data_IF_980535460293
#
_entry.id   IF_980535460293
#
_cell.length_a   1.000
_cell.length_b   1.000
_cell.length_c   1.000
_cell.angle_alpha   90.00
_cell.angle_beta   90.00
_cell.angle_gamma   90.00
#
_symmetry.space_group_name_H-M   'P 1'
#
loop_
_entity.id
_entity.type
_entity.pdbx_description
1 polymer ?
#
# COMPACT_ATOMS: atom_id res chain seq x y z
N UNK A 1 7.56 43.93 -3.44
CA UNK A 1 8.93 43.95 -2.60
C UNK A 1 8.48 43.09 -1.25
N UNK A 2 9.52 41.82 -1.46
CA UNK A 2 10.04 41.21 -0.19
C UNK A 2 11.27 41.61 -0.45
N UNK A 3 12.02 42.03 1.26
CA UNK A 3 13.18 41.56 1.83
C UNK A 3 13.87 41.01 1.71
N UNK A 4 14.71 40.60 2.15
CA UNK A 4 15.78 39.32 2.47
C UNK A 4 16.16 39.66 4.44
N UNK A 5 16.71 38.62 4.57
CA UNK A 5 16.54 39.04 6.47
C UNK A 5 18.21 39.65 6.76
N UNK A 6 18.82 40.44 5.55
CA UNK A 6 19.47 41.29 5.96
C UNK A 6 19.31 42.98 6.06
N UNK A 7 17.58 43.62 5.69
CA UNK A 7 17.18 44.48 5.22
C UNK A 7 17.82 45.14 3.97
N UNK A 8 18.59 44.92 2.86
CA UNK A 8 19.25 45.22 2.23
C UNK A 8 18.15 45.14 0.77
N UNK A 9 17.72 46.24 0.07
CA UNK A 9 16.84 45.83 -1.22
C UNK A 9 17.49 45.37 -2.52
N UNK A 10 17.34 44.08 -2.52
CA UNK A 10 18.03 43.69 -3.90
C UNK A 10 17.11 43.75 -4.82
N UNK A 11 17.76 44.21 -5.90
CA UNK A 11 17.21 45.09 -7.33
C UNK A 11 17.36 43.06 -7.85
N UNK A 12 15.99 43.13 -8.88
CA UNK A 12 15.96 42.09 -9.31
C UNK A 12 17.17 42.23 -10.60
N UNK A 13 18.42 41.53 -10.78
CA UNK A 13 19.41 41.04 -11.38
C UNK A 13 18.73 40.28 -12.81
N UNK A 14 19.68 41.82 -14.02
CA UNK A 14 18.82 41.06 -15.20
C UNK A 14 18.84 39.52 -15.60
N UNK A 15 18.23 39.11 -15.85
CA UNK A 15 17.55 37.55 -16.54
C UNK A 15 18.80 37.79 -18.13
N UNK A 16 20.63 37.47 -17.66
CA UNK A 16 21.03 37.23 -19.00
C UNK A 16 20.80 35.87 -19.40
N UNK A 17 19.84 35.69 -20.33
CA UNK A 17 19.81 33.83 -20.89
C UNK A 17 21.21 33.75 -21.36
N UNK A 18 21.25 32.34 -21.22
CA UNK A 18 22.50 31.77 -21.88
C UNK A 18 22.34 32.26 -23.17
N UNK A 19 23.57 32.92 -24.00
CA UNK A 19 23.44 32.87 -25.19
C UNK A 19 24.35 32.18 -25.96
N UNK A 20 22.70 31.38 -26.22
CA UNK A 20 23.81 29.93 -27.40
C UNK A 20 24.57 29.94 -28.23
N UNK A 21 25.65 29.40 -28.03
CA UNK A 21 26.22 29.24 -29.27
C UNK A 21 25.80 28.41 -30.20
N UNK A 22 25.88 28.53 -31.38
CA UNK A 22 25.06 27.99 -32.46
C UNK A 22 26.14 26.78 -32.87
N UNK A 23 24.90 25.69 -32.99
CA UNK A 23 25.44 24.51 -33.82
C UNK A 23 25.80 24.44 -34.80
N UNK A 24 27.11 24.93 -35.65
CA UNK A 24 27.66 25.24 -36.77
C UNK A 24 27.33 23.61 -37.83
N UNK A 25 26.36 24.28 -38.20
CA UNK A 25 26.00 23.01 -40.09
C UNK A 25 25.00 22.55 -40.55
N UNK A 26 23.80 22.99 -39.29
CA UNK A 26 22.37 22.52 -39.85
C UNK A 26 20.96 23.76 -39.48
N UNK A 27 20.92 24.34 -40.86
CA UNK A 27 20.17 25.46 -40.84
C UNK A 27 18.68 24.79 -39.79
N UNK A 28 18.51 24.21 -38.80
CA UNK A 28 17.04 23.86 -38.28
C UNK A 28 17.12 24.31 -37.05
N UNK A 29 15.96 24.91 -36.34
CA UNK A 29 16.38 25.31 -35.48
C UNK A 29 16.21 23.57 -34.57
N UNK A 30 16.76 23.46 -33.18
CA UNK A 30 17.29 22.23 -32.42
C UNK A 30 15.71 22.49 -31.51
N UNK A 31 14.93 22.17 -31.59
CA UNK A 31 13.54 22.07 -30.83
C UNK A 31 14.21 21.10 -30.01
N UNK A 32 14.67 22.17 -29.03
CA UNK A 32 15.04 21.18 -27.66
C UNK A 32 13.18 21.58 -26.38
N UNK A 33 12.71 19.83 -27.22
CA UNK A 33 11.68 20.31 -26.20
C UNK A 33 11.68 19.82 -24.59
N UNK A 34 11.25 19.96 -23.35
CA UNK A 34 11.31 20.26 -22.21
C UNK A 34 11.51 18.33 -22.08
N UNK A 35 11.74 18.08 -21.01
CA UNK A 35 12.18 16.43 -21.18
C UNK A 35 10.81 15.94 -20.47
N UNK A 36 10.35 14.58 -20.83
CA UNK A 36 9.55 13.95 -20.35
C UNK A 36 9.60 13.26 -19.12
N UNK A 37 10.62 13.05 -18.55
CA UNK A 37 10.98 12.58 -16.79
C UNK A 37 9.60 12.68 -16.31
N UNK A 38 9.84 14.01 -16.03
CA UNK A 38 8.66 14.41 -14.94
C UNK A 38 7.40 14.07 -15.26
N UNK A 39 6.59 13.98 -16.24
CA UNK A 39 5.36 13.07 -16.81
C UNK A 39 5.51 11.72 -16.65
N UNK A 40 6.43 10.75 -17.04
CA UNK A 40 6.53 9.64 -16.70
C UNK A 40 7.40 9.03 -15.57
N UNK A 41 7.55 9.85 -14.59
CA UNK A 41 7.41 9.70 -13.10
C UNK A 41 6.22 9.60 -12.37
N UNK A 42 5.46 10.89 -12.88
CA UNK A 42 4.03 10.74 -12.27
C UNK A 42 2.99 10.17 -12.49
N UNK A 43 3.25 9.58 -14.16
CA UNK A 43 2.52 8.29 -14.26
C UNK A 43 2.71 6.81 -13.80
N UNK A 44 4.28 6.32 -13.51
CA UNK A 44 4.63 5.39 -12.80
C UNK A 44 4.60 5.35 -10.90
N UNK A 45 4.02 6.88 -10.53
CA UNK A 45 4.00 6.96 -8.89
C UNK A 45 2.26 6.90 -8.80
N UNK A 46 1.74 6.83 -10.02
CA UNK A 46 0.30 6.42 -10.36
C UNK A 46 -0.26 5.26 -10.27
N UNK A 47 0.86 4.58 -11.35
CA UNK A 47 0.66 2.80 -11.39
C UNK A 47 0.76 2.38 -10.46
N UNK A 48 1.67 2.70 -10.00
CA UNK A 48 2.48 1.58 -8.48
C UNK A 48 1.73 1.49 -7.18
N UNK A 49 0.89 3.08 -7.17
CA UNK A 49 0.05 3.12 -6.44
C UNK A 49 -0.77 2.50 -6.27
N UNK A 50 -1.85 2.16 -7.49
CA UNK A 50 -3.02 2.05 -8.00
C UNK A 50 -2.68 0.17 -8.08
N UNK A 51 -1.64 -0.54 -8.05
CA UNK A 51 -1.34 -2.05 -8.36
C UNK A 51 -1.10 -2.31 -6.57
N UNK A 52 -0.57 -1.51 -5.70
CA UNK A 52 -0.63 -1.56 -4.51
C UNK A 52 -1.49 -1.51 -3.85
N UNK A 53 -2.66 -0.98 -4.19
CA UNK A 53 -3.94 -0.73 -3.46
C UNK A 53 -4.74 -1.84 -3.93
N UNK A 54 -5.05 -2.33 -5.26
CA UNK A 54 -5.60 -3.04 -5.56
C UNK A 54 -4.99 -4.80 -5.04
N UNK A 55 -4.01 -4.58 -4.98
CA UNK A 55 -3.34 -5.71 -4.34
C UNK A 55 -3.67 -5.96 -2.69
N UNK A 56 -3.48 -4.64 -2.14
CA UNK A 56 -4.10 -4.56 -0.91
C UNK A 56 -5.75 -5.28 -0.46
N UNK A 57 -6.26 -4.75 -1.72
CA UNK A 57 -8.27 -5.68 -1.75
C UNK A 57 -7.90 -6.50 -1.82
N UNK A 58 -7.20 -7.20 -2.68
CA UNK A 58 -7.27 -8.94 -2.52
C UNK A 58 -7.05 -9.37 -1.71
N UNK A 59 -6.02 -9.04 -1.35
CA UNK A 59 -5.02 -9.82 0.00
C UNK A 59 -6.08 -9.62 1.34
N UNK A 60 -6.53 -8.43 1.44
CA UNK A 60 -7.47 -8.29 2.66
C UNK A 60 -9.03 -9.11 2.21
N UNK A 61 -9.43 -9.96 1.26
CA UNK A 61 -9.67 -11.42 1.15
C UNK A 61 -9.07 -12.51 1.08
N UNK A 62 -8.28 -12.52 0.78
CA UNK A 62 -7.81 -14.14 0.78
C UNK A 62 -7.10 -14.16 2.21
N UNK A 63 -6.66 -13.27 3.07
CA UNK A 63 -6.21 -13.32 4.48
C UNK A 63 -7.90 -13.49 5.17
N UNK A 64 -8.70 -12.99 4.86
CA UNK A 64 -10.00 -13.18 5.51
C UNK A 64 -10.66 -14.50 5.49
N UNK A 65 -10.16 -15.18 4.37
CA UNK A 65 -10.72 -16.42 4.23
C UNK A 65 -10.65 -17.78 5.64
N UNK A 66 -10.33 -17.14 6.26
CA UNK A 66 -10.17 -17.90 7.68
C UNK A 66 -11.58 -17.43 8.27
N UNK A 67 -12.23 -16.38 8.29
CA UNK A 67 -13.99 -16.26 8.63
C UNK A 67 -14.93 -17.52 8.09
N UNK A 68 -14.12 -18.08 7.13
CA UNK A 68 -15.01 -19.13 6.40
C UNK A 68 -14.74 -20.15 7.20
N UNK A 69 -13.69 -20.39 6.80
CA UNK A 69 -13.26 -21.98 8.13
C UNK A 69 -11.55 -21.74 7.49
N UNK A 70 -10.71 -22.78 8.76
CA UNK A 70 -9.64 -22.97 9.04
C UNK A 70 -9.13 -23.47 7.35
N UNK A 71 -10.12 -24.71 6.81
CA UNK A 71 -10.04 -25.00 5.76
C UNK A 71 -9.54 -23.91 4.59
N UNK A 72 -10.53 -22.97 4.51
CA UNK A 72 -10.99 -22.46 3.05
C UNK A 72 -9.67 -21.70 3.02
N UNK A 73 -9.33 -21.06 4.41
CA UNK A 73 -7.52 -20.68 4.33
C UNK A 73 -6.50 -20.85 3.97
N UNK A 74 -6.63 -22.95 4.52
CA UNK A 74 -5.72 -23.52 3.89
C UNK A 74 -5.94 -23.70 2.96
N UNK A 75 -6.73 -23.96 2.09
CA UNK A 75 -7.00 -24.23 -0.03
C UNK A 75 -6.46 -22.91 0.00
N UNK A 76 -6.46 -21.94 0.08
CA UNK A 76 -6.42 -20.33 -0.44
C UNK A 76 -5.08 -20.18 -0.05
N UNK A 77 -4.12 -20.71 0.78
CA UNK A 77 -2.67 -20.64 0.63
C UNK A 77 -1.88 -21.70 -0.05
N UNK A 78 -2.70 -23.02 -0.02
CA UNK A 78 -2.05 -23.68 -1.62
C UNK A 78 -2.35 -23.53 -2.55
N UNK A 79 -3.39 -22.85 -2.74
CA UNK A 79 -3.64 -22.15 -4.49
C UNK A 79 -2.38 -21.46 -5.03
N UNK A 80 -1.90 -20.48 -3.68
CA UNK A 80 -0.47 -19.60 -3.63
C UNK A 80 0.26 -20.22 -4.33
N UNK A 81 0.49 -21.71 -3.55
CA UNK A 81 1.78 -22.60 -3.27
C UNK A 81 1.60 -23.22 -4.60
N UNK A 82 0.68 -23.63 -5.73
CA UNK A 82 0.92 -23.83 -6.69
C UNK A 82 0.55 -25.31 -6.67
N UNK A 83 0.05 -25.58 -5.60
CA UNK A 83 -0.15 -27.65 -4.96
C UNK A 83 -1.73 -28.06 -6.62
N UNK A 84 -2.57 -26.93 -6.64
CA UNK A 84 -3.44 -27.27 -7.38
C UNK A 84 -2.92 -27.84 -8.93
N UNK A 85 -2.09 -26.91 -9.27
CA UNK A 85 -1.31 -27.04 -10.61
C UNK A 85 -0.21 -28.11 -10.70
N UNK A 86 0.28 -28.17 -9.68
CA UNK A 86 1.88 -28.94 -9.64
C UNK A 86 1.64 -29.87 -8.72
N UNK A 87 0.51 -30.20 -8.37
CA UNK A 87 -0.15 -31.71 -7.68
C UNK A 87 1.19 -31.31 -6.26
N UNK A 88 1.80 -30.18 -5.92
CA UNK A 88 2.14 -30.50 -4.36
C UNK A 88 2.67 -28.57 -4.05
N UNK A 89 2.50 -28.60 -2.73
CA UNK A 89 3.12 -26.94 -2.21
C UNK A 89 4.46 -26.62 -2.61
N UNK A 90 4.49 -25.82 -3.44
CA UNK A 90 5.62 -25.11 -3.89
C UNK A 90 5.81 -23.59 -2.89
N UNK A 91 6.10 -23.92 -1.49
CA UNK A 91 6.29 -22.35 -0.71
C UNK A 91 7.27 -20.87 -1.34
N UNK A 92 8.00 -21.05 -1.91
CA UNK A 92 8.99 -20.74 -2.79
C UNK A 92 8.50 -19.60 -4.10
N UNK A 93 7.13 -20.24 -4.23
CA UNK A 93 6.02 -19.46 -5.34
C UNK A 93 5.92 -18.53 -4.87
N UNK A 94 5.43 -18.37 -3.45
CA UNK A 94 4.99 -17.18 -2.59
C UNK A 94 5.86 -16.19 -2.27
N UNK A 95 7.14 -16.30 -1.98
CA UNK A 95 8.38 -15.50 -1.64
C UNK A 95 8.72 -14.81 -2.76
N UNK A 96 8.43 -15.41 -4.24
CA UNK A 96 8.41 -14.58 -5.54
C UNK A 96 7.57 -13.35 -5.91
N UNK A 97 6.28 -14.11 -5.12
CA UNK A 97 5.27 -13.07 -5.39
C UNK A 97 5.20 -12.17 -4.33
N UNK A 98 6.09 -12.49 -3.40
CA UNK A 98 6.46 -11.37 -2.09
C UNK A 98 7.54 -10.40 -2.56
N UNK A 99 8.39 -10.69 -3.48
CA UNK A 99 9.57 -10.29 -3.47
C UNK A 99 9.15 -8.86 -4.60
N UNK A 100 8.31 -9.42 -5.61
CA UNK A 100 7.84 -8.54 -6.59
C UNK A 100 7.14 -7.36 -5.81
N UNK A 101 6.06 -7.68 -4.65
CA UNK A 101 5.41 -6.88 -4.38
C UNK A 101 6.52 -5.89 -3.29
N UNK A 102 7.56 -6.67 -3.46
CA UNK A 102 8.22 -5.85 -1.52
C UNK A 102 9.02 -4.55 -3.00
N UNK A 103 9.65 -4.99 -4.58
CA UNK A 103 10.10 -4.11 -5.39
C UNK A 103 9.47 -3.16 -5.81
N UNK A 104 8.16 -3.19 -5.92
CA UNK A 104 7.07 -1.99 -6.13
C UNK A 104 6.29 -1.53 -5.37
N UNK A 105 6.52 -1.76 -3.83
CA UNK A 105 6.41 -0.99 -2.75
C UNK A 105 7.76 0.17 -2.93
N UNK A 106 8.94 -0.62 -2.88
CA UNK A 106 9.99 0.36 -2.82
C UNK A 106 9.68 1.15 -3.35
N UNK A 107 9.68 0.91 -4.95
CA UNK A 107 9.68 1.79 -6.21
C UNK A 107 8.45 2.66 -5.96
N UNK A 108 7.35 2.40 -5.56
CA UNK A 108 6.56 3.58 -4.82
C UNK A 108 6.76 4.57 -4.10
N UNK A 109 7.49 3.67 -2.73
CA UNK A 109 7.81 4.51 -1.81
C UNK A 109 9.04 5.26 -2.22
N UNK A 110 10.01 5.24 -2.82
CA UNK A 110 10.95 6.30 -3.49
C UNK A 110 10.03 7.02 -4.25
N UNK A 111 9.13 6.86 -5.24
CA UNK A 111 8.80 7.80 -6.02
C UNK A 111 7.84 8.87 -5.58
N UNK A 112 6.98 8.40 -4.39
CA UNK A 112 6.14 9.03 -3.55
C UNK A 112 6.82 9.80 -2.36
N UNK A 113 7.67 9.68 -2.03
CA UNK A 113 8.95 10.57 -0.69
C UNK A 113 9.29 11.83 -1.55
N UNK A 114 9.37 12.18 -2.77
CA UNK A 114 9.46 13.39 -3.55
C UNK A 114 8.26 14.61 -3.02
N UNK A 115 7.28 13.74 -2.63
CA UNK A 115 6.46 15.16 -2.61
C UNK A 115 6.31 15.23 -0.72
N UNK A 116 7.34 14.76 0.07
CA UNK A 116 7.14 15.26 1.53
C UNK A 116 7.88 16.47 1.70
N UNK A 117 7.24 17.17 2.78
CA UNK A 117 8.02 18.29 2.78
C UNK A 117 9.46 18.19 3.28
N UNK A 118 10.38 18.66 2.64
CA UNK A 118 11.85 18.64 2.34
C UNK A 118 12.71 18.97 3.65
N UNK A 119 12.19 19.42 4.02
CA UNK A 119 13.00 20.49 5.66
C UNK A 119 11.64 20.89 6.53
N UNK A 120 12.49 21.65 7.84
CA UNK A 120 11.43 22.29 8.51
C UNK A 120 10.62 23.87 8.06
N UNK A 121 10.68 24.32 7.57
CA UNK A 121 10.18 25.43 6.32
C UNK A 121 9.04 25.13 5.92
N UNK A 122 9.82 24.15 5.04
CA UNK A 122 8.06 23.63 4.35
C UNK A 122 7.39 22.73 4.72
N UNK A 123 7.39 22.25 5.93
CA UNK A 123 6.74 21.76 7.23
C UNK A 123 5.69 22.32 7.85
N UNK A 124 6.54 23.25 8.36
CA UNK A 124 5.78 24.63 8.71
C UNK A 124 4.99 25.09 8.26
N UNK A 125 4.76 25.54 7.22
CA UNK A 125 4.36 26.50 5.79
C UNK A 125 3.01 25.31 5.92
N UNK A 126 3.68 24.04 5.30
CA UNK A 126 2.42 23.78 5.05
C UNK A 126 1.22 22.99 6.39
N UNK A 127 1.65 23.22 7.86
CA UNK A 127 0.88 22.80 8.94
C UNK A 127 -0.07 23.70 9.35
N UNK A 128 0.77 25.09 8.51
CA UNK A 128 -0.05 26.68 9.02
C UNK A 128 -1.14 26.91 7.86
N UNK A 129 -0.85 26.11 6.65
CA UNK A 129 -1.91 26.37 5.83
C UNK A 129 -2.86 25.70 5.91
N UNK A 130 -2.23 24.19 6.23
CA UNK A 130 -3.15 22.88 6.31
C UNK A 130 -4.88 23.50 7.59
N UNK A 131 -4.13 24.02 8.42
CA UNK A 131 -4.97 24.98 10.25
C UNK A 131 -5.52 25.78 9.74
N UNK A 132 -5.21 26.51 8.81
CA UNK A 132 -5.85 27.89 8.19
C UNK A 132 -7.52 27.49 7.37
N UNK A 133 -6.90 26.67 6.24
CA UNK A 133 -7.48 26.59 5.31
C UNK A 133 -8.56 25.08 5.88
N UNK A 134 -8.67 24.37 6.48
CA UNK A 134 -9.50 23.50 7.43
C UNK A 134 -10.16 22.32 6.26
N UNK A 135 -9.89 22.59 5.06
CA UNK A 135 -10.21 21.71 3.78
C UNK A 135 -9.91 20.01 3.58
N UNK A 136 -10.87 19.47 3.65
CA UNK A 136 -10.89 18.16 4.09
C UNK A 136 -9.69 17.06 3.01
N UNK A 137 -9.94 17.51 1.85
CA UNK A 137 -8.81 17.09 0.82
C UNK A 137 -7.26 17.34 1.14
N UNK A 138 -7.06 18.09 1.86
CA UNK A 138 -5.45 18.53 2.39
C UNK A 138 -5.44 17.90 3.74
N UNK A 139 -6.30 17.90 4.10
CA UNK A 139 -6.21 16.91 5.80
C UNK A 139 -5.86 15.96 5.52
N UNK A 140 -6.27 14.90 4.11
CA UNK A 140 -6.55 13.83 3.76
C UNK A 140 -4.56 13.45 3.59
N UNK A 141 -4.23 14.57 2.26
CA UNK A 141 -3.50 14.15 2.11
C UNK A 141 -2.18 14.36 3.06
N UNK A 142 -2.48 14.90 4.31
CA UNK A 142 -1.02 15.28 5.41
C UNK A 142 -1.33 13.81 5.90
N UNK A 143 -2.75 13.26 6.38
CA UNK A 143 -3.10 11.45 7.14
C UNK A 143 -1.86 10.86 6.31
N UNK A 144 -2.22 11.03 4.54
CA UNK A 144 -1.71 9.98 4.07
C UNK A 144 0.37 10.17 4.08
N UNK A 145 0.46 11.04 4.21
CA UNK A 145 2.05 11.59 4.84
C UNK A 145 2.47 10.64 5.49
N UNK A 146 1.47 10.98 6.95
CA UNK A 146 1.67 9.63 8.49
C UNK A 146 1.34 8.31 8.06
N UNK A 147 0.72 7.74 7.06
CA UNK A 147 0.41 6.58 7.41
C UNK A 147 1.69 6.01 6.05
N UNK A 148 1.87 6.56 5.09
CA UNK A 148 3.16 6.77 4.09
C UNK A 148 4.23 6.52 4.64
N UNK A 149 4.91 7.37 5.42
CA UNK A 149 5.88 7.06 6.48
C UNK A 149 5.77 5.99 7.56
N UNK A 150 4.69 5.61 8.17
CA UNK A 150 4.73 5.00 9.10
C UNK A 150 5.18 3.35 8.42
N UNK A 151 3.95 3.12 6.94
CA UNK A 151 4.03 2.04 6.36
C UNK A 151 5.98 1.60 6.41
N UNK A 152 6.69 2.43 5.68
CA UNK A 152 8.12 2.13 5.70
C UNK A 152 8.94 1.06 6.69
N UNK A 153 8.34 1.13 7.85
CA UNK A 153 8.90 0.51 9.27
C UNK A 153 7.54 -0.94 9.23
N UNK A 154 6.51 -0.73 9.56
CA UNK A 154 5.66 -1.95 9.69
C UNK A 154 5.32 -2.73 8.09
N UNK A 155 4.84 -2.15 7.23
CA UNK A 155 5.16 -3.29 5.84
C UNK A 155 6.22 -4.03 5.41
N UNK A 156 7.58 -3.14 5.74
CA UNK A 156 8.86 -3.49 5.85
C UNK A 156 8.86 -5.38 6.84
N UNK A 157 8.76 -5.05 7.85
CA UNK A 157 8.90 -6.29 8.60
C UNK A 157 8.03 -7.76 8.38
N UNK A 158 6.24 -6.72 8.07
CA UNK A 158 5.60 -7.91 7.16
C UNK A 158 5.55 -8.10 5.74
N UNK A 159 6.34 -7.86 4.87
CA UNK A 159 6.86 -8.28 4.02
C UNK A 159 8.33 -9.37 3.93
N UNK A 160 8.97 -8.79 4.84
CA UNK A 160 9.77 -9.51 4.75
C UNK A 160 9.36 -10.83 5.98
N UNK A 161 9.10 -11.12 6.80
CA UNK A 161 8.71 -12.49 7.24
C UNK A 161 7.68 -13.33 5.96
N UNK A 162 6.95 -12.83 5.38
CA UNK A 162 6.01 -12.89 4.01
C UNK A 162 7.64 -13.98 3.20
N UNK A 163 8.50 -13.57 2.60
CA UNK A 163 9.26 -13.33 2.21
C UNK A 163 10.24 -14.59 2.65
N UNK A 164 10.32 -14.65 3.69
CA UNK A 164 11.52 -15.86 4.30
C UNK A 164 10.58 -16.87 4.91
N UNK A 165 9.81 -16.64 5.36
CA UNK A 165 9.34 -17.81 5.69
C UNK A 165 7.66 -18.18 5.46
N UNK A 166 7.84 -18.29 4.15
CA UNK A 166 6.14 -18.73 3.08
C UNK A 166 5.94 -19.76 3.48
N UNK A 167 6.18 -20.98 4.17
CA UNK A 167 5.92 -22.35 4.26
C UNK A 167 5.47 -22.14 5.54
N UNK A 168 5.27 -20.68 6.76
CA UNK A 168 4.55 -20.79 7.83
C UNK A 168 3.75 -19.89 7.35
N UNK A 169 2.59 -20.20 5.97
CA UNK A 169 0.98 -19.43 5.76
C UNK A 169 0.44 -20.49 5.46
N UNK A 170 -0.62 -20.41 6.74
CA UNK A 170 -1.49 -21.88 6.93
C UNK A 170 -2.27 -21.42 8.12
N UNK A 171 -3.54 -21.65 8.32
CA UNK A 171 -4.35 -21.69 9.81
C UNK A 171 -3.81 -21.43 11.13
N UNK A 172 -2.43 -22.64 11.53
CA UNK A 172 -2.43 -22.68 12.79
C UNK A 172 -0.94 -21.60 12.50
N UNK A 173 -0.50 -21.34 11.64
CA UNK A 173 1.15 -21.02 11.38
C UNK A 173 1.14 -19.31 11.72
N UNK A 174 -0.49 -18.76 10.96
CA UNK A 174 -0.50 -17.75 10.60
C UNK A 174 -0.71 -17.03 12.77
N UNK A 175 -1.51 -17.93 12.85
CA UNK A 175 -2.30 -17.68 14.09
C UNK A 175 -1.22 -17.46 15.13
N UNK A 176 -0.13 -18.60 15.00
CA UNK A 176 0.90 -18.63 15.84
C UNK A 176 1.82 -17.78 15.93
N UNK A 177 1.89 -16.96 14.85
CA UNK A 177 2.71 -15.58 14.39
C UNK A 177 1.77 -14.37 14.94
N UNK A 178 0.96 -14.38 14.95
CA UNK A 178 0.14 -13.66 15.33
C UNK A 178 -0.10 -13.33 16.72
N UNK A 179 -0.32 -14.35 17.38
CA UNK A 179 -0.47 -13.83 19.14
C UNK A 179 0.93 -14.75 19.74
N UNK A 180 1.67 -16.17 19.59
CA UNK A 180 2.65 -16.73 20.07
C UNK A 180 4.09 -15.32 19.56
N UNK A 181 4.01 -15.09 18.37
CA UNK A 181 4.89 -14.26 18.04
C UNK A 181 4.88 -13.04 18.26
N UNK A 182 3.81 -12.11 19.01
CA UNK A 182 3.37 -10.74 19.24
C UNK A 182 3.19 -10.00 18.07
N UNK A 183 2.76 -10.74 17.14
CA UNK A 183 2.66 -9.87 16.01
C UNK A 183 1.40 -9.13 15.78
N UNK A 184 0.07 -9.41 16.45
CA UNK A 184 -0.69 -8.63 16.73
C UNK A 184 -0.93 -7.37 16.90
N UNK A 185 0.08 -6.39 17.48
CA UNK A 185 0.06 -5.11 17.68
C UNK A 185 0.93 -4.22 16.25
N UNK A 186 1.52 -4.70 16.00
CA UNK A 186 2.09 -4.37 14.73
C UNK A 186 0.86 -4.69 13.23
N UNK A 187 0.12 -6.19 13.37
CA UNK A 187 -0.77 -5.78 12.68
C UNK A 187 -2.13 -5.34 12.50
N UNK A 188 -2.04 -4.58 14.13
CA UNK A 188 -3.50 -3.81 14.25
C UNK A 188 -3.23 -2.14 13.28
N UNK A 189 -1.69 -1.71 13.77
CA UNK A 189 -1.32 -0.49 13.31
C UNK A 189 -1.37 -0.75 12.04
N UNK A 190 -0.51 -1.53 11.13
CA UNK A 190 -0.44 -1.80 9.70
C UNK A 190 -1.65 -2.13 9.10
N UNK A 191 -2.71 -2.49 9.81
CA UNK A 191 -3.91 -2.37 9.32
C UNK A 191 -4.52 -1.07 8.96
N UNK A 192 -4.92 -0.50 10.05
CA UNK A 192 -5.45 1.28 9.92
C UNK A 192 -4.05 2.05 9.16
N UNK A 193 -2.68 2.12 9.11
CA UNK A 193 -2.04 2.49 8.26
C UNK A 193 -2.29 2.46 6.64
N UNK A 194 -2.63 0.69 6.45
CA UNK A 194 -2.29 0.32 4.93
C UNK A 194 -3.60 1.03 4.35
N UNK A 195 -4.70 0.75 5.04
CA UNK A 195 -6.07 0.74 4.44
C UNK A 195 -6.66 2.35 4.51
N UNK A 196 -5.95 3.20 5.38
CA UNK A 196 -6.24 4.42 4.93
C UNK A 196 -5.27 5.37 4.21
N UNK A 197 -4.13 4.62 4.02
CA UNK A 197 -3.14 4.88 3.18
C UNK A 197 -4.04 4.62 1.28
N UNK A 198 -4.15 3.71 1.60
CA UNK A 198 -4.74 2.64 -0.10
C UNK A 198 -5.83 3.42 -0.24
N UNK A 199 -6.85 3.66 0.70
CA UNK A 199 -8.55 4.17 0.13
C UNK A 199 -8.23 5.73 0.14
N UNK A 200 -7.67 6.38 0.89
CA UNK A 200 -6.63 7.80 0.57
C UNK A 200 -6.24 7.59 -1.29
N UNK A 201 -5.48 6.94 -1.28
CA UNK A 201 -4.57 6.88 -2.66
C UNK A 201 -5.56 6.72 -3.44
N UNK A 202 -6.99 5.68 -3.61
CA UNK A 202 -7.49 5.12 -5.03
C UNK A 202 -8.36 7.05 -5.35
N UNK A 203 -9.12 6.83 -3.89
CA UNK A 203 -9.93 8.23 -4.11
C UNK A 203 -9.25 9.77 -4.96
N UNK A 204 -7.72 9.72 -4.03
CA UNK A 204 -7.60 10.87 -4.84
C UNK A 204 -6.86 10.58 -6.33
N UNK A 205 -6.75 9.69 -6.97
CA UNK A 205 -5.54 8.80 -7.85
C UNK A 205 -6.81 8.96 -9.15
N UNK A 206 -8.15 8.73 -8.55
CA UNK A 206 -9.55 8.99 -9.42
C UNK A 206 -9.51 10.09 -10.07
N UNK A 207 -9.68 11.16 -8.72
CA UNK A 207 -9.83 12.54 -8.99
C UNK A 207 -8.46 12.82 -9.69
N UNK A 208 -7.17 12.55 -9.78
CA UNK A 208 -5.91 13.24 -10.40
C UNK A 208 -6.70 13.15 -11.64
N UNK A 209 -6.64 11.85 -11.89
CA UNK A 209 -6.78 11.39 -13.33
C UNK A 209 -7.89 11.62 -13.60
N UNK A 210 -9.00 12.03 -13.51
CA UNK A 210 -10.47 12.49 -13.90
C UNK A 210 -11.27 10.94 -14.25
N UNK A 211 -11.10 9.50 -13.86
CA UNK A 211 -11.75 8.38 -14.25
C UNK A 211 -13.20 8.54 -14.30
N UNK A 212 -13.56 9.24 -13.48
CA UNK A 212 -14.83 9.32 -13.13
C UNK A 212 -16.04 10.91 -13.62
N UNK A 213 -14.98 11.48 -14.04
CA UNK A 213 -15.69 13.17 -13.91
C UNK A 213 -16.54 12.76 -15.00
N UNK A 214 -17.64 13.49 -14.48
CA UNK A 214 -19.06 13.70 -15.24
C UNK A 214 -19.56 15.39 -15.90
N UNK A 215 -20.31 15.43 -16.48
CA UNK A 215 -20.98 16.67 -16.94
C UNK A 215 -21.28 17.33 -15.25
N UNK A 216 -21.18 16.80 -13.96
CA UNK A 216 -21.35 17.76 -12.83
C UNK A 216 -19.87 16.82 -12.01
N UNK A 217 -18.79 17.84 -12.00
CA UNK A 217 -17.53 17.28 -11.40
C UNK A 217 -17.67 17.16 -9.65
N UNK A 218 -18.38 18.31 -9.32
CA UNK A 218 -18.87 18.39 -7.51
C UNK A 218 -19.77 17.22 -7.16
N UNK A 219 -20.65 16.79 -8.13
CA UNK A 219 -21.13 15.72 -7.64
C UNK A 219 -20.27 14.13 -7.85
N UNK A 220 -19.62 13.90 -8.63
CA UNK A 220 -18.57 12.74 -8.71
C UNK A 220 -17.68 12.68 -7.54
N UNK A 221 -16.75 14.24 -7.01
CA UNK A 221 -16.31 14.13 -6.11
C UNK A 221 -17.09 13.47 -5.18
N UNK A 222 -18.47 14.32 -4.62
CA UNK A 222 -18.83 13.61 -3.58
C UNK A 222 -19.03 12.36 -3.67
N UNK A 223 -19.55 11.69 -4.23
CA UNK A 223 -19.84 10.41 -4.19
C UNK A 223 -18.46 9.27 -4.21
N UNK A 224 -17.14 9.77 -4.82
CA UNK A 224 -15.90 9.41 -4.56
C UNK A 224 -15.12 9.60 -2.90
N UNK A 225 -15.77 10.53 -2.28
CA UNK A 225 -15.59 10.24 -0.81
C UNK A 225 -16.06 9.40 -0.52
N UNK A 226 -17.70 9.71 -0.28
CA UNK A 226 -18.63 8.46 0.16
C UNK A 226 -17.96 6.70 -0.23
N UNK A 227 -17.90 6.73 -1.43
CA UNK A 227 -17.51 5.04 -2.05
C UNK A 227 -15.52 5.14 -1.02
N UNK A 228 -14.87 6.20 -0.94
CA UNK A 228 -14.07 6.35 0.11
C UNK A 228 -14.39 5.70 1.22
N UNK A 229 -15.15 6.12 1.92
CA UNK A 229 -15.46 6.19 3.27
C UNK A 229 -16.10 4.96 3.21
N UNK A 230 -16.66 4.18 2.61
CA UNK A 230 -17.42 2.78 2.21
C UNK A 230 -16.32 1.72 2.27
N UNK A 231 -15.19 1.90 1.43
CA UNK A 231 -14.50 1.05 0.96
C UNK A 231 -13.29 1.03 2.23
N UNK A 232 -12.63 2.28 3.13
CA UNK A 232 -12.41 2.17 4.51
C UNK A 232 -13.13 1.61 5.09
N UNK A 233 -14.56 1.38 5.73
CA UNK A 233 -15.09 1.07 6.54
C UNK A 233 -15.47 -0.76 6.44
N UNK A 234 -15.51 -0.77 5.51
CA UNK A 234 -15.36 -2.33 5.22
C UNK A 234 -14.13 -2.69 5.27
N UNK A 235 -13.14 -2.52 5.01
CA UNK A 235 -12.13 -3.16 5.27
C UNK A 235 -11.39 -3.13 6.35
N UNK A 236 -11.51 -2.11 6.89
CA UNK A 236 -11.29 -1.98 8.33
C UNK A 236 -12.16 -2.70 9.43
N UNK A 237 -13.38 -2.77 9.37
CA UNK A 237 -14.12 -4.18 10.02
C UNK A 237 -13.59 -5.61 9.69
N UNK A 238 -13.49 -5.84 8.02
CA UNK A 238 -13.05 -7.09 7.72
C UNK A 238 -12.23 -7.57 8.50
N UNK A 239 -10.75 -6.50 8.54
CA UNK A 239 -9.54 -6.33 9.07
C UNK A 239 -9.46 -6.77 9.92
N UNK A 240 -10.16 -6.03 11.25
CA UNK A 240 -10.37 -6.19 11.87
C UNK A 240 -11.17 -7.51 13.21
N UNK A 241 -12.24 -7.85 12.57
CA UNK A 241 -13.02 -9.63 13.10
C UNK A 241 -11.66 -10.47 12.12
N UNK A 242 -11.05 -10.54 11.24
CA UNK A 242 -9.88 -11.23 10.48
C UNK A 242 -9.09 -10.95 11.80
N UNK A 243 -8.68 -10.08 12.07
CA UNK A 243 -7.37 -10.11 12.72
C UNK A 243 -7.77 -10.83 14.79
N UNK A 244 -8.98 -10.45 15.17
CA UNK A 244 -9.41 -11.02 16.08
C UNK A 244 -9.69 -12.58 15.79
N UNK A 245 -9.84 -13.16 14.80
CA UNK A 245 -10.25 -14.94 14.81
C UNK A 245 -8.49 -15.02 14.30
N UNK A 246 -7.89 -14.53 13.97
CA UNK A 246 -6.17 -15.17 14.49
C UNK A 246 -5.59 -14.97 15.43
N UNK A 247 -6.37 -13.77 16.50
CA UNK A 247 -5.70 -13.62 17.89
C UNK A 247 -6.73 -14.75 18.82
N UNK A 248 -7.72 -15.06 18.35
CA UNK A 248 -8.31 -16.36 19.09
C UNK A 248 -8.07 -17.50 19.03
N UNK A 249 -7.63 -18.09 17.44
CA UNK A 249 -7.26 -19.03 16.94
C UNK A 249 -5.84 -19.34 17.81
N UNK A 250 -4.80 -18.14 17.67
CA UNK A 250 -3.93 -18.66 18.40
C UNK A 250 -3.77 -18.76 20.01
N UNK A 251 -4.46 -17.83 20.77
CA UNK A 251 -5.15 -18.29 22.13
C UNK A 251 -5.31 -19.46 22.50
N UNK A 252 -6.15 -20.16 21.68
CA UNK A 252 -6.91 -21.71 21.44
C UNK A 252 -5.64 -22.60 21.47
N UNK A 253 -4.46 -22.17 20.23
CA UNK A 253 -3.28 -23.21 19.56
C UNK A 253 -2.25 -23.00 20.60
N UNK A 254 -1.75 -21.87 21.21
CA UNK A 254 -0.38 -21.64 21.98
C UNK A 254 0.24 -22.75 22.94
N UNK A 255 -0.65 -23.73 23.52
CA UNK A 255 0.18 -24.59 24.39
C UNK A 255 0.55 -25.66 23.02
N UNK A 256 0.27 -25.53 21.90
CA UNK A 256 0.86 -26.31 20.87
C UNK A 256 1.44 -25.70 19.79
N UNK A 257 1.90 -24.34 19.73
CA UNK A 257 2.12 -23.33 18.78
C UNK A 257 3.58 -24.52 17.93
N UNK A 258 3.61 -24.22 16.78
CA UNK A 258 4.60 -24.89 16.07
C UNK A 258 3.67 -26.13 15.23
N UNK A 259 2.75 -26.90 15.81
CA UNK A 259 1.92 -27.28 15.04
C UNK A 259 1.52 -26.91 13.80
N UNK A 260 1.80 -28.18 12.65
CA UNK A 260 1.22 -27.34 11.13
C UNK A 260 -0.43 -28.06 11.18
N UNK A 261 -0.95 -27.37 10.58
CA UNK A 261 -2.52 -27.55 10.49
C UNK A 261 -2.98 -28.45 9.26
N UNK A 262 -3.90 -29.80 9.80
CA UNK A 262 -3.91 -31.13 9.04
C UNK A 262 -5.60 -30.60 8.84
N UNK A 263 -6.41 -30.46 7.75
CA UNK A 263 -7.45 -29.75 7.05
C UNK A 263 -8.32 -31.25 7.22
N UNK A 264 -9.17 -30.88 6.96
CA UNK A 264 -10.54 -32.01 7.86
C UNK A 264 -10.66 -33.10 6.80
N UNK A 265 -10.11 -33.33 5.83
CA UNK A 265 -10.24 -34.43 4.69
C UNK A 265 -9.09 -35.32 4.77
N UNK A 266 -8.02 -34.81 5.25
CA UNK A 266 -7.45 -35.64 5.86
C UNK A 266 -7.00 -36.17 7.30
N UNK A 267 -7.69 -35.34 8.31
CA UNK A 267 -8.22 -35.71 9.44
C UNK A 267 -9.39 -36.87 9.76
N UNK A 268 -10.48 -36.93 8.94
CA UNK A 268 -11.29 -37.77 8.59
C UNK A 268 -11.24 -39.32 8.95
N UNK A 269 -11.81 -40.31 9.78
CA UNK A 269 -11.57 -41.38 9.59
C UNK A 269 -12.13 -42.41 8.40
N UNK A 270 -11.02 -42.93 7.93
CA UNK A 270 -11.53 -43.68 6.56
C UNK A 270 -12.78 -44.06 7.00
N UNK A 271 -14.21 -43.80 6.31
CA UNK A 271 -15.06 -44.52 6.70
C UNK A 271 -15.01 -45.76 6.00
N UNK A 272 -14.61 -46.85 6.94
CA UNK A 272 -15.06 -48.19 6.96
C UNK A 272 -15.81 -48.39 5.81
N UNK A 273 -15.51 -48.94 4.43
CA UNK A 273 -16.15 -49.61 3.10
C UNK A 273 -17.08 -50.79 4.21
N UNK A 274 -18.45 -50.72 3.45
CA UNK A 274 -19.20 -52.06 3.65
C UNK A 274 -19.77 -52.08 2.06
N UNK A 275 -18.29 -53.40 1.65
CA UNK A 275 -18.56 -53.89 0.73
C UNK A 275 -20.06 -54.75 0.78
#
# INVERSE_FOLDING_TARGET
MVSDAAGQIALPAPTLAPVAVPEVGTGKPARHGKSRWPARLDLLQSATGLFLALFLMAHMFFVSSILISHDAFYYVARFFEGEFFLGKPYPILVSGVVALILTIFVAHAWLAMRKFPAGYRQYRAFVAHKNNLRHGDTSLWWLQIWTGFALFFMATIHLYDMLTQPALIGPYESADRVWTGNMWPLYLMLLLAAELHASIGLYRLAIKWGWFDSAKPNLSRRRLRWAKHGISAFYITLGLVTLAAYVDLGRAHVDKAGERYVPTHLSAPAATGKH
#
